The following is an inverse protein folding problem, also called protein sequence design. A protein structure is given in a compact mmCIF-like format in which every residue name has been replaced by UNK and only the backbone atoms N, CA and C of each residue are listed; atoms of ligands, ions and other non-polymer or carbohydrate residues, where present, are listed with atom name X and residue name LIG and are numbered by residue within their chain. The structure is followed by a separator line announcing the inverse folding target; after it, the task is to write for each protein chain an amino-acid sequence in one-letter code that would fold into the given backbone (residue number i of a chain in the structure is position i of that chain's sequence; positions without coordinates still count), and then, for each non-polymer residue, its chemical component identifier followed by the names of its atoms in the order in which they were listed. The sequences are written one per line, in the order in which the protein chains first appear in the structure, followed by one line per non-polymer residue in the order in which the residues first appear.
data_IF_105900910804
#
_entry.id   IF_105900910804
#
_cell.length_a   1.000
_cell.length_b   1.000
_cell.length_c   1.000
_cell.angle_alpha   90.00
_cell.angle_beta   90.00
_cell.angle_gamma   90.00
#
_symmetry.space_group_name_H-M   'P 1'
#
loop_
_entity.id
_entity.type
_entity.pdbx_description
1 polymer ?
#
# COMPACT_ATOMS: atom_id res chain seq x y z
N UNK A 1 5.04 -13.81 -15.19
CA UNK A 1 4.30 -13.22 -14.15
C UNK A 1 3.06 -13.69 -14.16
N UNK A 2 2.23 -13.95 -15.39
CA UNK A 2 0.89 -14.15 -15.27
C UNK A 2 0.52 -15.42 -14.52
N UNK A 3 1.07 -16.35 -14.97
CA UNK A 3 1.02 -18.00 -13.88
C UNK A 3 1.20 -17.58 -12.45
N UNK A 4 1.88 -17.13 -12.05
CA UNK A 4 1.89 -16.83 -10.39
C UNK A 4 0.93 -15.87 -10.27
N UNK A 5 0.33 -14.73 -11.09
CA UNK A 5 -0.88 -13.96 -10.20
C UNK A 5 -1.79 -15.27 -11.04
N UNK A 6 -2.29 -16.25 -11.86
CA UNK A 6 -3.42 -16.72 -11.66
C UNK A 6 -3.17 -17.99 -10.71
N UNK A 7 -2.41 -18.37 -10.29
CA UNK A 7 -2.27 -19.94 -9.24
C UNK A 7 -2.93 -18.66 -8.07
N UNK A 8 -2.35 -17.38 -7.40
CA UNK A 8 -2.88 -16.12 -6.83
C UNK A 8 -4.18 -16.22 -6.55
N UNK A 9 -4.53 -15.60 -7.55
CA UNK A 9 -5.92 -15.55 -7.65
C UNK A 9 -7.19 -16.31 -7.40
N UNK A 10 -6.78 -17.56 -7.50
CA UNK A 10 -7.33 -19.47 -6.78
C UNK A 10 -7.25 -19.52 -5.66
N UNK A 11 -5.59 -19.26 -5.37
CA UNK A 11 -5.18 -19.75 -4.08
C UNK A 11 -4.41 -19.46 -3.15
N UNK A 12 -4.28 -18.03 -3.25
CA UNK A 12 -3.51 -16.97 -2.50
C UNK A 12 -3.84 -17.17 -0.97
N UNK A 13 -5.33 -16.88 -0.42
CA UNK A 13 -5.82 -16.63 0.27
C UNK A 13 -6.05 -18.38 1.10
N UNK A 14 -5.26 -19.62 0.59
CA UNK A 14 -4.97 -21.09 1.09
C UNK A 14 -4.11 -20.45 2.50
N UNK A 15 -4.71 -21.06 3.61
CA UNK A 15 -3.57 -20.82 5.06
C UNK A 15 -2.55 -21.43 4.46
N UNK A 16 -2.17 -22.13 3.96
CA UNK A 16 -0.51 -22.88 3.91
C UNK A 16 0.40 -22.17 2.63
N UNK A 17 -0.70 -21.47 1.66
CA UNK A 17 -0.13 -20.57 0.69
C UNK A 17 0.59 -19.09 1.70
N UNK A 18 -0.87 -18.63 2.05
CA UNK A 18 -0.38 -17.36 3.66
C UNK A 18 0.57 -17.37 4.40
N UNK A 19 1.22 -18.62 4.77
CA UNK A 19 2.11 -18.83 5.72
C UNK A 19 3.92 -19.19 5.16
N UNK A 20 3.50 -19.32 3.62
CA UNK A 20 4.74 -20.05 3.17
C UNK A 20 5.19 -19.06 1.95
N UNK A 21 4.41 -18.13 1.49
CA UNK A 21 4.60 -17.45 0.13
C UNK A 21 4.38 -15.99 0.44
N UNK A 22 5.48 -14.86 0.77
CA UNK A 22 5.17 -13.93 0.80
C UNK A 22 4.73 -12.65 0.39
N UNK A 23 4.44 -12.93 -1.34
CA UNK A 23 3.65 -12.35 -2.22
C UNK A 23 2.05 -13.00 -1.46
N UNK A 24 1.82 -13.79 -1.29
CA UNK A 24 0.40 -14.01 -1.35
C UNK A 24 -0.11 -13.02 -0.21
N UNK A 25 0.62 -12.79 1.45
CA UNK A 25 0.27 -11.76 2.08
C UNK A 25 0.17 -10.62 2.51
N UNK A 26 0.53 -10.45 0.82
CA UNK A 26 0.17 -8.75 0.77
C UNK A 26 -0.95 -9.03 -0.82
N UNK A 27 -1.07 -10.26 -1.17
CA UNK A 27 -2.13 -10.04 -2.68
C UNK A 27 -3.26 -9.48 -1.97
N UNK A 28 -3.62 -8.72 -2.65
CA UNK A 28 -5.18 -7.79 -2.71
C UNK A 28 -5.81 -7.94 -4.04
N UNK A 29 -6.73 -8.85 -3.65
CA UNK A 29 -8.02 -9.12 -4.79
C UNK A 29 -8.85 -8.17 -4.85
N UNK A 30 -9.56 -7.20 -5.40
CA UNK A 30 -10.19 -6.61 -5.58
C UNK A 30 -11.74 -6.76 -5.85
N UNK A 31 -11.65 -8.27 -6.87
CA UNK A 31 -13.35 -8.51 -6.99
C UNK A 31 -13.61 -9.42 -5.69
N UNK A 32 -12.55 -9.94 -4.87
CA UNK A 32 -13.19 -10.60 -3.75
C UNK A 32 -12.21 -10.30 -2.48
N UNK A 33 -12.65 -8.83 -2.09
CA UNK A 33 -12.14 -8.07 -0.94
C UNK A 33 -12.99 -8.85 0.42
N UNK A 34 -13.95 -8.95 0.61
CA UNK A 34 -14.93 -10.18 1.93
C UNK A 34 -13.73 -10.96 2.07
N UNK A 35 -13.24 -11.95 0.95
CA UNK A 35 -12.20 -13.05 1.18
C UNK A 35 -11.31 -12.50 1.62
N UNK A 36 -10.32 -11.46 0.17
CA UNK A 36 -9.15 -10.88 1.46
C UNK A 36 -8.90 -10.54 2.68
N UNK A 37 -9.73 -9.23 2.96
CA UNK A 37 -10.25 -8.67 4.11
C UNK A 37 -10.39 -10.04 5.66
N UNK A 38 -10.65 -11.39 5.02
CA UNK A 38 -10.99 -11.81 6.09
C UNK A 38 -9.80 -13.29 6.35
N UNK A 39 -8.73 -13.41 4.92
CA UNK A 39 -7.97 -14.52 5.16
C UNK A 39 -6.22 -13.73 4.60
N UNK A 40 -6.02 -12.52 4.58
CA UNK A 40 -5.07 -12.14 4.68
C UNK A 40 -4.30 -11.65 5.89
N UNK A 41 -3.09 -12.52 6.07
CA UNK A 41 -2.58 -12.81 7.46
C UNK A 41 -1.47 -11.88 7.58
N UNK A 42 -1.56 -10.77 6.84
CA UNK A 42 -0.71 -9.84 6.64
C UNK A 42 -1.16 -8.49 6.51
N UNK A 43 -1.50 -7.91 5.34
CA UNK A 43 -1.72 -6.40 4.76
C UNK A 43 -3.22 -6.01 5.22
N UNK A 44 -4.23 -7.18 5.22
CA UNK A 44 -5.61 -6.75 5.71
C UNK A 44 -5.28 -6.26 7.30
N UNK A 45 -4.27 -7.21 8.04
CA UNK A 45 -4.05 -6.61 9.36
C UNK A 45 -3.25 -5.58 9.40
N UNK A 46 -2.17 -5.13 8.79
CA UNK A 46 -1.49 -4.14 8.96
C UNK A 46 -2.24 -2.88 8.59
N UNK A 47 -3.28 -2.74 7.46
CA UNK A 47 -4.08 -1.63 7.10
C UNK A 47 -5.61 -1.37 8.11
N UNK A 48 -5.72 -2.56 8.80
CA UNK A 48 -6.48 -2.20 10.10
C UNK A 48 -8.41 -2.06 9.11
N UNK A 49 -8.02 -3.33 8.74
CA UNK A 49 -9.41 -3.50 7.60
C UNK A 49 -10.22 -4.38 8.67
N UNK A 50 -9.91 -5.11 9.57
CA UNK A 50 -11.24 -5.94 10.07
C UNK A 50 -11.23 -5.28 11.25
N UNK A 51 -12.72 -5.33 11.52
CA UNK A 51 -12.99 -4.90 12.89
C UNK A 51 -13.24 -6.08 14.18
N UNK A 52 -13.04 -5.81 15.46
CA UNK A 52 -12.36 -4.22 15.70
C UNK A 52 -11.34 -4.17 15.26
N UNK A 53 -10.96 -2.99 14.97
CA UNK A 53 -9.71 -1.95 15.09
C UNK A 53 -9.00 -1.93 16.11
N UNK A 54 -7.86 -2.38 15.57
CA UNK A 54 -6.82 -2.39 16.52
C UNK A 54 -5.65 -0.54 16.49
N UNK A 55 -6.45 -0.12 17.83
CA UNK A 55 -5.71 1.42 18.27
C UNK A 55 -4.27 1.79 17.91
N UNK A 56 -3.52 0.45 18.21
CA UNK A 56 -1.79 0.21 18.65
C UNK A 56 -1.24 0.74 17.23
N UNK A 57 -1.95 0.50 15.53
CA UNK A 57 -1.40 0.64 14.56
C UNK A 57 -1.53 1.74 14.39
N UNK A 58 -2.01 2.42 14.53
CA UNK A 58 -2.50 4.23 14.55
C UNK A 58 -1.39 5.08 15.55
N UNK A 59 -1.58 4.77 16.57
CA UNK A 59 -0.63 4.74 17.66
C UNK A 59 0.82 4.55 17.34
N UNK A 60 1.12 3.67 16.87
CA UNK A 60 2.51 3.66 16.38
C UNK A 60 3.01 4.68 15.36
N UNK A 61 2.13 4.67 14.01
CA UNK A 61 2.55 5.13 13.03
C UNK A 61 2.85 6.07 13.15
N UNK A 62 1.81 7.33 13.40
CA UNK A 62 1.54 8.78 13.80
C UNK A 62 2.68 9.37 14.47
N UNK A 63 3.61 8.30 15.05
CA UNK A 63 4.56 8.50 15.62
C UNK A 63 6.07 9.57 14.70
N UNK A 64 5.98 8.47 13.54
CA UNK A 64 7.25 8.66 12.50
C UNK A 64 6.83 11.09 12.57
N UNK A 65 7.68 11.46 12.25
CA UNK A 65 8.18 12.54 12.07
C UNK A 65 7.94 12.90 10.48
N UNK A 66 8.37 11.97 9.95
CA UNK A 66 8.09 12.30 8.52
C UNK A 66 7.78 10.86 7.66
N UNK A 67 6.84 10.70 6.79
CA UNK A 67 6.02 9.38 5.95
C UNK A 67 6.49 9.65 4.69
N UNK A 68 6.96 8.73 4.17
CA UNK A 68 7.74 9.54 2.70
C UNK A 68 7.19 8.49 1.70
N UNK A 69 6.66 8.07 0.40
CA UNK A 69 5.72 8.18 -0.66
C UNK A 69 6.17 8.14 -1.99
N UNK A 70 6.96 6.91 -2.36
CA UNK A 70 7.25 7.54 -3.68
C UNK A 70 7.00 6.49 -4.66
N UNK A 71 6.45 7.14 -5.65
CA UNK A 71 5.87 6.19 -6.86
C UNK A 71 6.59 6.86 -8.37
N UNK A 72 6.84 5.60 -9.00
CA UNK A 72 7.68 4.97 -9.96
C UNK A 72 6.81 5.29 -11.17
N UNK A 73 6.77 6.67 -12.20
CA UNK A 73 5.75 6.47 -13.29
C UNK A 73 5.24 5.62 -14.49
N UNK A 74 6.66 4.56 -14.81
CA UNK A 74 6.77 3.72 -15.57
C UNK A 74 6.99 2.45 -15.07
N UNK A 75 6.63 2.36 -14.04
CA UNK A 75 6.59 0.79 -13.30
C UNK A 75 5.96 0.02 -14.14
N UNK A 76 6.89 -1.22 -14.14
CA UNK A 76 5.98 -2.09 -14.73
C UNK A 76 6.32 -3.74 -13.42
N UNK A 77 6.29 -3.52 -12.72
CA UNK A 77 6.40 -4.39 -11.68
C UNK A 77 5.43 -4.37 -10.66
N UNK A 78 5.03 -2.97 -10.50
CA UNK A 78 3.51 -2.86 -9.34
C UNK A 78 2.63 -2.44 -10.34
N UNK A 79 1.19 -3.35 -9.66
CA UNK A 79 0.08 -3.33 -10.65
C UNK A 79 -0.81 -3.22 -9.05
N UNK A 80 -2.02 -2.51 -8.92
CA UNK A 80 -1.48 -0.86 -10.00
C UNK A 80 -0.59 -0.38 -8.73
N UNK A 81 0.07 0.99 -9.98
CA UNK A 81 1.27 1.88 -9.58
C UNK A 81 1.07 2.60 -8.13
N UNK A 82 -0.43 2.91 -8.44
CA UNK A 82 -0.87 3.64 -7.33
C UNK A 82 -0.97 3.50 -5.87
N UNK A 83 -0.80 2.17 -5.69
CA UNK A 83 -0.45 1.33 -4.50
C UNK A 83 0.83 1.87 -3.77
N UNK A 84 1.99 2.53 -4.30
CA UNK A 84 2.97 3.30 -4.14
C UNK A 84 2.65 4.65 -3.02
N UNK A 85 1.33 5.04 -3.52
CA UNK A 85 0.95 6.36 -3.08
C UNK A 85 -0.67 5.96 -1.84
N UNK A 86 -0.36 4.49 -1.77
CA UNK A 86 -1.74 3.72 -0.80
C UNK A 86 -3.14 4.06 -1.74
N UNK A 87 -3.16 4.07 -3.08
CA UNK A 87 -4.21 4.27 -3.99
C UNK A 87 -4.29 3.08 -4.29
N UNK A 88 -6.17 2.20 -4.60
CA UNK A 88 -5.66 1.01 -4.86
C UNK A 88 -7.31 0.85 -5.82
N UNK A 89 -7.22 -0.18 -6.80
CA UNK A 89 -8.56 -0.20 -7.35
C UNK A 89 -9.98 -0.32 -6.50
N UNK A 90 -10.80 0.12 -7.15
CA UNK A 90 -12.39 0.13 -6.64
C UNK A 90 -12.83 -1.43 -6.30
N UNK A 91 -13.05 -1.64 -5.24
CA UNK A 91 -14.09 -2.80 -4.29
C UNK A 91 -14.86 -3.34 -6.00
N UNK A 92 -14.79 -4.43 -6.20
CA UNK A 92 -15.37 -5.69 -7.12
C UNK A 92 -14.76 -5.10 -9.36
N UNK A 93 -13.98 -4.67 -8.86
CA UNK A 93 -13.46 -4.54 -10.38
C UNK A 93 -12.02 -3.95 -10.66
N UNK A 94 -10.93 -4.18 -11.38
CA UNK A 94 -9.58 -3.69 -11.59
C UNK A 94 -9.29 -3.20 -12.79
N UNK A 95 -9.71 -1.96 -13.10
CA UNK A 95 -9.92 -1.15 -14.02
C UNK A 95 -9.42 0.29 -12.98
N UNK A 96 -10.70 0.84 -12.70
CA UNK A 96 -10.50 2.38 -11.88
C UNK A 96 -10.05 1.90 -10.35
N UNK A 97 -8.86 3.36 -10.71
CA UNK A 97 -8.18 3.77 -8.94
C UNK A 97 -8.79 4.50 -8.50
N UNK A 98 -8.95 4.55 -6.90
CA UNK A 98 -9.36 4.97 -5.55
C UNK A 98 -7.94 5.24 -5.34
N UNK A 99 -7.74 6.82 -4.91
CA UNK A 99 -7.16 7.96 -4.17
C UNK A 99 -6.77 7.51 -2.71
N UNK A 100 -5.84 7.69 -2.47
CA UNK A 100 -5.64 7.25 -1.02
C UNK A 100 -6.94 8.14 -0.30
N UNK A 101 -7.16 9.46 -0.22
CA UNK A 101 -7.99 10.33 0.19
C UNK A 101 -9.36 9.96 0.20
N UNK A 102 -9.70 9.60 -0.78
CA UNK A 102 -11.06 8.54 -0.99
C UNK A 102 -11.52 7.40 -0.29
N UNK A 103 -9.94 6.79 0.20
CA UNK A 103 -10.78 5.07 1.15
C UNK A 103 -11.25 5.29 2.17
N UNK A 104 -11.99 4.53 2.74
CA UNK A 104 -12.30 4.99 4.15
C UNK A 104 -10.93 4.43 5.58
N UNK A 105 -9.59 3.69 4.80
CA UNK A 105 -9.09 4.00 5.36
C UNK A 105 -8.01 4.97 5.85
N UNK A 106 -8.20 6.39 4.89
CA UNK A 106 -7.68 7.69 5.20
C UNK A 106 -9.05 8.63 5.82
N UNK A 107 -10.64 8.62 5.20
CA UNK A 107 -11.11 9.04 5.42
C UNK A 107 -11.80 9.19 7.31
N UNK A 108 -11.86 7.76 7.91
CA UNK A 108 -11.73 7.30 8.96
C UNK A 108 -10.79 7.66 9.68
N UNK A 109 -9.47 7.10 8.86
CA UNK A 109 -8.22 7.57 9.65
C UNK A 109 -8.11 6.16 10.78
N UNK A 110 -7.87 5.20 10.22
CA UNK A 110 -7.86 4.13 10.69
C UNK A 110 -6.19 3.41 11.37
N UNK A 111 -5.38 4.02 10.31
CA UNK A 111 -4.10 4.21 10.71
C UNK A 111 -3.19 4.86 10.78
N UNK A 112 -3.88 6.38 10.67
CA UNK A 112 -3.10 7.86 11.15
C UNK A 112 -2.42 8.41 9.95
N UNK A 113 -3.13 7.91 8.93
CA UNK A 113 -3.08 8.34 7.47
C UNK A 113 -3.41 9.96 7.17
N UNK A 114 -4.26 10.44 7.64
CA UNK A 114 -5.26 11.69 7.47
C UNK A 114 -4.47 12.22 8.26
N UNK A 115 -4.28 12.06 9.76
CA UNK A 115 -3.48 12.60 10.70
C UNK A 115 -1.85 12.93 10.32
N UNK A 116 -0.70 11.88 9.80
CA UNK A 116 0.26 12.38 9.23
C UNK A 116 0.20 13.39 8.01
N UNK A 117 -1.36 13.41 6.82
CA UNK A 117 -1.00 14.22 5.55
C UNK A 117 -1.86 15.67 6.48
N UNK A 118 -2.62 15.54 7.01
CA UNK A 118 -3.13 17.32 7.48
C UNK A 118 -2.39 17.79 8.66
N UNK A 119 -1.36 17.25 8.97
CA UNK A 119 0.41 17.35 9.82
C UNK A 119 1.34 17.98 9.06
N UNK A 120 1.20 17.30 7.81
CA UNK A 120 2.46 18.06 7.10
C UNK A 120 3.87 17.11 6.83
N UNK A 121 3.27 16.00 7.46
CA UNK A 121 4.05 14.65 7.76
C UNK A 121 4.19 13.51 6.68
N UNK A 122 2.96 13.36 5.58
CA UNK A 122 3.08 12.92 4.70
C UNK A 122 3.61 13.05 3.46
N UNK A 123 4.32 12.63 2.88
CA UNK A 123 5.01 13.46 1.89
C UNK A 123 4.95 12.67 0.52
N UNK A 124 4.32 12.76 -1.06
CA UNK A 124 4.36 12.32 -1.96
C UNK A 124 4.90 12.52 -2.93
N UNK A 125 5.72 11.52 -4.02
CA UNK A 125 7.00 11.67 -5.04
C UNK A 125 6.40 11.00 -6.38
N UNK A 126 6.20 11.76 -6.87
CA UNK A 126 6.48 10.81 -8.48
C UNK A 126 7.68 10.99 -9.48
N UNK A 127 8.26 10.05 -9.48
CA UNK A 127 9.60 9.97 -10.25
C UNK A 127 9.67 9.82 -11.80
N UNK A 128 9.83 9.90 -12.66
CA UNK A 128 10.13 9.17 -13.97
C UNK A 128 11.32 7.96 -14.12
N UNK A 129 10.97 6.54 -14.12
CA UNK A 129 11.27 5.57 -14.26
C UNK A 129 10.76 4.47 -13.85
N UNK A 130 11.11 3.46 -14.35
CA UNK A 130 10.97 1.95 -13.56
C UNK A 130 10.88 1.51 -12.37
N UNK A 131 10.33 0.63 -12.15
CA UNK A 131 10.17 0.04 -10.68
C UNK A 131 12.46 0.23 -9.62
N UNK A 132 12.04 1.12 -9.36
CA UNK A 132 13.09 1.38 -8.44
C UNK A 132 14.21 2.19 -9.15
N UNK A 133 13.88 2.61 -10.36
CA UNK A 133 15.20 3.09 -11.55
C UNK A 133 14.77 4.39 -10.67
N UNK A 134 15.55 5.24 -9.97
CA UNK A 134 15.61 6.30 -9.42
C UNK A 134 16.86 7.33 -10.34
N UNK A 135 16.93 8.35 -10.27
CA UNK A 135 18.37 9.38 -10.41
C UNK A 135 18.31 9.87 -9.16
N UNK A 136 20.11 9.50 -8.90
CA UNK A 136 20.37 9.52 -7.60
C UNK A 136 20.49 11.43 -7.08
N UNK A 137 20.91 11.91 -8.25
CA UNK A 137 21.19 13.15 -7.69
C UNK A 137 19.49 14.14 -7.30
N UNK A 138 18.78 13.62 -7.91
CA UNK A 138 16.93 14.17 -6.96
C UNK A 138 16.97 12.71 -6.08
N UNK A 139 17.47 11.74 -5.72
CA UNK A 139 17.28 11.00 -4.35
C UNK A 139 18.36 11.94 -3.61
N UNK A 140 19.52 12.28 -3.75
CA UNK A 140 20.01 13.02 -2.74
C UNK A 140 19.67 14.23 -2.63
N UNK A 141 19.21 15.08 -3.49
CA UNK A 141 18.54 16.59 -3.26
C UNK A 141 17.28 16.38 -2.18
N UNK A 142 15.87 15.38 -2.96
CA UNK A 142 14.54 14.97 -2.31
C UNK A 142 14.30 14.25 -1.56
N UNK A 143 15.37 12.63 -1.18
CA UNK A 143 15.00 12.60 -0.06
C UNK A 143 16.13 12.64 1.12
N UNK A 144 17.75 12.27 0.99
CA UNK A 144 18.83 12.19 1.52
C UNK A 144 18.64 13.69 2.35
N UNK A 145 18.90 14.50 1.70
CA UNK A 145 19.10 16.38 2.25
C UNK A 145 17.63 16.61 3.08
N UNK A 146 16.47 16.47 2.87
CA UNK A 146 15.36 16.71 3.11
C UNK A 146 15.06 15.89 4.43
N UNK A 147 15.40 14.50 4.49
CA UNK A 147 14.52 13.57 5.61
C UNK A 147 15.77 13.37 6.44
N UNK A 148 17.33 12.80 5.76
CA UNK A 148 18.35 11.99 6.72
C UNK A 148 19.26 12.47 7.01
N UNK A 149 19.53 13.86 6.77
CA UNK A 149 20.66 15.06 7.61
C UNK A 149 20.11 15.36 8.75
#
# INVERSE_FOLDING_TARGET
CDLVRKLLNYGAYEQYIQDHVVQAEYWHDPLQEVLYTQKSVFLADINNERNPRKGEYKERLVKLKNFVLVKYLNDSMVEPRESSLFGFYIAGQAQEIRKMRDTPLYTEDWIGLKELDTSGRLHEYEVIGDHLQIDMKWFDEEIIAKYLK
#
